data_IF_135859847238
#
_entry.id   IF_135859847238
#
_cell.length_a   1.000
_cell.length_b   1.000
_cell.length_c   1.000
_cell.angle_alpha   90.00
_cell.angle_beta   90.00
_cell.angle_gamma   90.00
#
_symmetry.space_group_name_H-M   'P 1'
#
loop_
_entity.id
_entity.type
_entity.pdbx_description
1 polymer ?
#
# COMPACT_ATOMS: atom_id res chain seq x y z
N UNK A 1 2.86 15.46 3.32
CA UNK A 1 2.75 14.64 2.57
C UNK A 1 2.94 13.54 3.14
N UNK A 2 3.47 13.05 4.14
CA UNK A 2 3.70 11.65 4.99
C UNK A 2 1.87 11.04 5.39
N UNK A 3 0.98 12.17 5.35
CA UNK A 3 -0.09 11.98 6.10
C UNK A 3 -0.91 11.06 5.07
N UNK A 4 -0.66 11.42 4.04
CA UNK A 4 -0.92 10.99 2.78
C UNK A 4 -0.78 9.50 2.29
N UNK A 5 0.85 8.71 2.14
CA UNK A 5 1.12 8.15 2.01
C UNK A 5 0.87 7.09 3.33
N UNK A 6 1.02 7.55 4.76
CA UNK A 6 0.29 6.51 5.55
C UNK A 6 -1.29 6.36 5.46
N UNK A 7 -1.94 6.98 4.73
CA UNK A 7 -3.26 6.73 4.32
C UNK A 7 -3.27 5.81 3.02
N UNK A 8 -2.20 5.67 2.45
CA UNK A 8 -2.40 4.04 1.16
C UNK A 8 -1.93 2.93 1.88
N UNK A 9 -0.73 3.44 3.55
CA UNK A 9 -0.31 2.52 3.63
C UNK A 9 -1.10 1.49 4.73
N UNK A 10 -1.97 2.26 5.30
CA UNK A 10 -2.79 1.29 6.70
C UNK A 10 -3.81 0.89 6.06
N UNK A 11 -4.54 0.99 5.14
CA UNK A 11 -5.52 -0.23 4.89
C UNK A 11 -4.93 -1.42 4.38
N UNK A 12 -3.79 -1.81 3.63
CA UNK A 12 -3.33 -2.64 3.02
C UNK A 12 -2.43 -3.65 4.54
N UNK A 13 -2.10 -2.81 5.69
CA UNK A 13 -1.18 -3.69 6.37
C UNK A 13 -2.16 -4.42 7.22
N UNK A 14 -3.01 -4.47 7.61
CA UNK A 14 -4.10 -4.80 8.09
C UNK A 14 -4.61 -6.44 7.64
N UNK A 15 -4.63 -6.79 6.22
CA UNK A 15 -5.39 -7.52 5.52
C UNK A 15 -4.00 -8.80 5.77
N UNK A 16 -2.80 -8.10 5.28
CA UNK A 16 -1.46 -8.96 5.22
C UNK A 16 -0.75 -9.47 6.49
N UNK A 17 -1.03 -8.40 7.60
CA UNK A 17 -0.97 -9.05 8.97
C UNK A 17 -2.25 -10.32 9.90
N UNK A 18 -3.56 -10.18 8.98
CA UNK A 18 -4.28 -11.09 9.56
C UNK A 18 -3.85 -12.14 8.53
N UNK A 19 -3.14 -12.73 7.57
CA UNK A 19 -2.98 -13.42 6.38
C UNK A 19 -1.78 -13.96 6.89
N UNK A 20 -0.74 -13.51 7.65
CA UNK A 20 0.62 -13.46 8.04
C UNK A 20 0.28 -14.75 9.33
N UNK A 21 -0.11 -13.77 10.02
CA UNK A 21 -1.04 -14.13 11.63
C UNK A 21 -1.32 -15.51 11.30
N UNK A 22 -2.11 -16.31 10.45
CA UNK A 22 -3.22 -17.34 10.33
C UNK A 22 -2.45 -18.34 9.02
N UNK A 23 -0.79 -17.99 8.62
CA UNK A 23 -0.21 -18.73 7.99
C UNK A 23 0.75 -19.17 9.21
N UNK A 24 1.37 -17.99 9.53
CA UNK A 24 2.40 -18.77 10.91
C UNK A 24 1.71 -19.27 12.19
N UNK A 25 -0.02 -19.42 11.89
CA UNK A 25 -0.53 -20.08 13.32
C UNK A 25 -0.88 -21.80 12.74
N UNK A 26 -1.03 -21.57 11.50
CA UNK A 26 -1.72 -23.02 10.57
C UNK A 26 -0.42 -23.55 10.18
N UNK A 27 0.88 -23.25 9.61
CA UNK A 27 1.82 -23.89 9.01
C UNK A 27 3.22 -23.61 10.00
N UNK A 28 3.42 -22.64 11.20
CA UNK A 28 4.18 -22.96 12.00
C UNK A 28 3.91 -24.33 12.76
N UNK A 29 2.95 -25.19 12.73
CA UNK A 29 2.75 -26.52 13.23
C UNK A 29 3.03 -27.68 12.01
N UNK A 30 2.74 -27.31 10.94
CA UNK A 30 2.92 -28.48 10.17
C UNK A 30 4.42 -28.25 9.74
N UNK A 31 5.58 -29.55 9.47
CA UNK A 31 6.70 -29.03 9.09
C UNK A 31 6.41 -28.79 7.55
N UNK A 32 6.24 -28.36 7.00
CA UNK A 32 5.84 -27.87 5.77
C UNK A 32 6.04 -26.75 5.71
N UNK A 33 7.11 -26.52 5.52
CA UNK A 33 8.25 -25.09 5.33
C UNK A 33 7.79 -24.63 4.14
N UNK A 34 7.85 -25.13 2.35
CA UNK A 34 8.08 -24.80 1.39
C UNK A 34 6.26 -24.34 1.36
N UNK A 35 5.58 -24.87 1.58
CA UNK A 35 4.39 -25.03 1.81
C UNK A 35 3.90 -23.25 2.17
N UNK A 36 4.33 -23.44 3.41
CA UNK A 36 4.49 -22.33 4.50
C UNK A 36 4.71 -21.13 3.59
N UNK A 37 6.01 -20.97 3.60
CA UNK A 37 7.21 -20.07 2.32
C UNK A 37 6.21 -19.46 1.30
N UNK A 38 5.57 -20.26 0.39
CA UNK A 38 5.25 -20.07 -0.78
C UNK A 38 3.55 -19.56 -0.56
N UNK A 39 2.65 -19.78 0.67
CA UNK A 39 1.96 -19.36 0.73
C UNK A 39 1.76 -17.77 1.45
N UNK A 40 3.33 -17.40 1.85
CA UNK A 40 3.23 -16.01 2.81
C UNK A 40 3.44 -15.77 1.62
N UNK A 41 4.65 -15.66 0.64
CA UNK A 41 4.89 -14.75 -0.70
C UNK A 41 3.62 -14.58 -1.44
N UNK A 42 2.61 -15.57 -1.58
CA UNK A 42 1.37 -15.39 -2.45
C UNK A 42 0.54 -14.40 -1.53
N UNK A 43 0.43 -14.43 -0.01
CA UNK A 43 0.17 -13.59 1.40
C UNK A 43 0.63 -11.74 0.78
N UNK A 44 1.50 -11.61 0.70
CA UNK A 44 2.59 -10.38 0.47
C UNK A 44 1.87 -9.93 -1.27
N UNK A 45 1.92 -10.50 -2.16
CA UNK A 45 1.80 -10.00 -3.59
C UNK A 45 0.29 -9.79 -3.50
N UNK A 46 -1.10 -10.88 -2.85
CA UNK A 46 -2.39 -9.84 -2.76
C UNK A 46 -2.67 -8.71 -1.99
N UNK A 47 -1.57 -8.20 -0.86
CA UNK A 47 -1.75 -7.72 0.02
C UNK A 47 -1.40 -6.49 -0.81
N UNK A 48 -0.34 -6.71 -1.66
CA UNK A 48 0.23 -5.35 -2.67
C UNK A 48 -0.92 -4.93 -3.81
N UNK A 49 -1.37 -6.25 -4.79
CA UNK A 49 -2.80 -5.55 -5.42
C UNK A 49 -3.80 -5.35 -4.66
N UNK A 50 -4.28 -5.08 -3.49
CA UNK A 50 -4.88 -4.78 -2.55
C UNK A 50 -4.74 -3.42 -2.83
N UNK A 51 -3.29 -3.04 -2.51
CA UNK A 51 -2.77 -2.11 -2.26
C UNK A 51 -2.96 -0.55 -2.92
N UNK A 52 -2.11 -1.54 -4.20
CA UNK A 52 -1.99 -0.71 -5.52
C UNK A 52 -3.35 0.45 -5.83
N UNK A 53 -4.79 0.17 -6.02
CA UNK A 53 -5.80 0.84 -5.94
C UNK A 53 -6.07 1.95 -5.19
N UNK A 54 -5.85 2.03 -3.74
CA UNK A 54 -5.74 3.00 -3.06
C UNK A 54 -4.36 4.08 -3.20
N UNK A 55 -3.21 3.38 -3.45
CA UNK A 55 -2.02 3.72 -3.33
C UNK A 55 -2.06 4.90 -5.40
N UNK A 56 -2.97 3.95 -5.69
CA UNK A 56 -2.67 5.01 -7.05
C UNK A 56 -3.93 6.33 -7.16
N UNK A 57 -4.96 6.08 -6.06
CA UNK A 57 -5.87 7.32 -5.82
C UNK A 57 -5.40 8.27 -4.91
N UNK A 58 -4.04 7.72 -4.37
CA UNK A 58 -3.39 9.20 -3.55
C UNK A 58 -2.20 9.48 -4.58
N UNK A 59 -1.71 8.92 -5.43
CA UNK A 59 -0.46 9.19 -6.17
C UNK A 59 -1.53 9.93 -7.21
N UNK A 60 -2.56 9.86 -7.52
CA UNK A 60 -3.80 11.01 -8.53
C UNK A 60 -4.17 11.91 -7.96
N UNK A 61 -4.41 12.02 -6.31
CA UNK A 61 -4.65 13.96 -5.46
C UNK A 61 -3.30 13.79 -5.22
N UNK A 62 -1.65 13.23 -5.31
CA UNK A 62 -0.81 14.50 -4.96
C UNK A 62 -0.33 14.82 -6.54
N UNK A 63 -0.31 14.34 -7.84
CA UNK A 63 -0.07 15.14 -8.86
C UNK A 63 -0.82 16.31 -9.34
N UNK A 64 -2.19 16.24 -8.63
CA UNK A 64 -3.65 17.21 -9.18
C UNK A 64 -3.06 18.19 -8.06
N UNK A 65 -2.70 18.11 -7.30
CA UNK A 65 -2.16 18.95 -5.85
C UNK A 65 -1.52 19.73 -6.58
N UNK A 66 -0.05 19.22 -6.91
CA UNK A 66 1.55 19.72 -7.08
C UNK A 66 0.76 20.54 -8.38
N UNK A 67 -0.28 20.06 -9.55
CA UNK A 67 -0.31 20.56 -11.01
C UNK A 67 -0.90 21.93 -10.36
N UNK A 68 -1.81 22.04 -9.41
CA UNK A 68 -2.42 23.23 -8.72
C UNK A 68 -1.67 24.27 -8.09
N UNK A 69 -0.84 23.85 -7.21
CA UNK A 69 0.32 24.54 -6.80
C UNK A 69 1.50 25.27 -8.20
N UNK A 70 1.60 24.70 -9.05
CA UNK A 70 2.71 25.26 -10.06
C UNK A 70 1.75 26.15 -10.77
N UNK A 71 0.39 25.76 -11.01
CA UNK A 71 -0.28 26.97 -11.77
C UNK A 71 -0.60 28.24 -10.75
N UNK A 72 -0.74 28.38 -9.95
CA UNK A 72 -1.26 29.25 -8.48
C UNK A 72 0.51 30.40 -8.91
N UNK A 73 1.60 29.12 -8.33
CA UNK A 73 2.40 29.76 -8.93
C UNK A 73 2.78 30.68 -9.98
N UNK A 74 2.82 30.26 -10.85
CA UNK A 74 2.84 31.23 -12.65
C UNK A 74 1.74 32.09 -12.62
N UNK A 75 0.56 32.01 -11.94
CA UNK A 75 -0.15 32.74 -11.89
C UNK A 75 -0.05 34.42 -11.03
N UNK A 76 0.64 34.00 -9.74
CA UNK A 76 1.76 34.83 -9.39
C UNK A 76 2.69 35.61 -9.55
N UNK A 77 3.23 35.22 -10.71
CA UNK A 77 4.56 35.69 -11.09
C UNK A 77 4.41 37.58 -11.86
N UNK A 78 3.35 37.17 -12.68
CA UNK A 78 2.87 38.38 -13.39
C UNK A 78 2.35 39.82 -12.46
N UNK A 79 2.70 39.71 -11.19
CA UNK A 79 2.64 41.23 -10.30
C UNK A 79 3.45 41.89 -9.91
#
# INVERSE_FOLDING_TARGET
MWKLAALAFYPSQRPFCLLALGIIFIFGRTHDFELGAALYYGAAVVSVLLAAPAAWLVARRMLTRREKRLLDAHAGTGR
#
